data_IF_874623736366
#
_entry.id   IF_874623736366
#
_cell.length_a   1.000
_cell.length_b   1.000
_cell.length_c   1.000
_cell.angle_alpha   90.00
_cell.angle_beta   90.00
_cell.angle_gamma   90.00
#
_symmetry.space_group_name_H-M   'P 1'
#
loop_
_entity.id
_entity.type
_entity.pdbx_description
1 polymer ?
#
# COMPACT_ATOMS: atom_id res chain seq x y z
N UNK A 1 -22.33 -9.02 -10.93
CA UNK A 1 -22.17 -7.95 -10.02
C UNK A 1 -21.09 -7.00 -9.87
N UNK A 2 -20.63 -6.05 -9.71
CA UNK A 2 -19.75 -5.49 -9.78
C UNK A 2 -20.22 -4.83 -7.71
N UNK A 3 -18.95 -6.28 -7.82
CA UNK A 3 -18.74 -5.83 -5.94
C UNK A 3 -18.12 -4.20 -6.14
N UNK A 4 -18.57 -3.15 -5.63
CA UNK A 4 -18.04 -1.91 -5.38
C UNK A 4 -16.77 -2.30 -4.49
N UNK A 5 -15.66 -1.92 -4.50
CA UNK A 5 -14.53 -1.77 -3.91
C UNK A 5 -14.50 -0.34 -3.03
N UNK A 6 -15.25 -1.13 -1.74
CA UNK A 6 -15.33 -0.37 -0.72
C UNK A 6 -13.84 0.20 -0.33
N UNK A 7 -13.52 1.58 -0.51
CA UNK A 7 -12.83 1.85 0.04
C UNK A 7 -12.17 2.36 1.20
N UNK A 8 -12.05 0.98 1.93
CA UNK A 8 -12.00 1.11 3.64
C UNK A 8 -11.30 2.18 4.02
N UNK A 9 -10.48 2.61 3.77
CA UNK A 9 -9.32 3.44 4.36
C UNK A 9 -8.58 4.41 3.58
N UNK A 10 -8.30 5.67 3.84
CA UNK A 10 -7.18 7.00 3.45
C UNK A 10 -6.75 7.19 4.80
N UNK A 11 -5.02 6.79 4.56
CA UNK A 11 -4.31 7.81 5.43
C UNK A 11 -3.23 8.47 4.69
N UNK A 12 -3.06 9.50 5.42
CA UNK A 12 -1.57 10.41 5.00
C UNK A 12 -1.01 10.11 6.55
N UNK A 13 0.58 9.83 6.05
CA UNK A 13 1.46 9.75 6.69
C UNK A 13 2.00 11.49 6.94
N UNK A 14 1.95 11.44 8.86
CA UNK A 14 2.49 13.16 8.89
C UNK A 14 3.27 13.75 8.61
N UNK A 15 4.44 13.32 7.67
CA UNK A 15 5.42 14.04 6.55
C UNK A 15 4.89 14.21 5.41
N UNK A 16 3.43 13.35 5.11
CA UNK A 16 2.89 13.57 3.85
C UNK A 16 3.79 12.66 2.57
N UNK A 17 4.83 12.08 2.46
CA UNK A 17 5.49 11.01 2.15
C UNK A 17 4.62 9.94 1.45
N UNK A 18 4.01 9.67 2.36
CA UNK A 18 2.97 8.19 2.30
C UNK A 18 1.73 8.29 2.37
N UNK A 19 0.65 8.16 1.55
CA UNK A 19 -0.89 7.99 1.56
C UNK A 19 -1.39 6.73 1.00
N UNK A 20 -1.36 6.34 2.32
CA UNK A 20 -2.44 4.62 1.84
C UNK A 20 -3.76 5.24 1.34
N UNK A 21 -4.23 4.28 0.30
CA UNK A 21 -5.45 5.10 -0.34
C UNK A 21 -6.84 3.63 -0.33
N UNK A 22 -6.30 2.50 0.12
CA UNK A 22 -7.16 1.39 0.32
C UNK A 22 -6.42 0.60 0.89
N UNK A 23 -7.02 -0.40 1.76
CA UNK A 23 -6.84 -1.79 2.38
C UNK A 23 -7.86 -2.59 2.62
N UNK A 24 -7.64 -3.47 1.66
CA UNK A 24 -9.05 -4.58 1.60
C UNK A 24 -8.42 -6.09 2.17
N UNK A 25 -9.60 -6.35 2.74
CA UNK A 25 -9.18 -8.12 3.28
C UNK A 25 -10.59 -8.84 2.36
N UNK A 26 -10.04 -9.50 1.63
CA UNK A 26 -10.71 -10.76 0.38
C UNK A 26 -11.30 -11.43 1.53
N UNK A 27 -12.19 -12.69 1.14
CA UNK A 27 -13.20 -13.52 1.32
C UNK A 27 -11.93 -15.17 1.76
N UNK A 28 -10.83 -14.77 1.36
CA UNK A 28 -9.59 -15.82 1.25
C UNK A 28 -8.63 -15.39 2.55
N UNK A 29 -9.00 -14.54 2.92
CA UNK A 29 -7.76 -13.68 4.25
C UNK A 29 -6.31 -12.53 3.39
N UNK A 30 -6.61 -12.26 1.80
CA UNK A 30 -5.63 -11.66 1.26
C UNK A 30 -5.90 -10.21 1.66
N UNK A 31 -4.61 -9.61 2.59
CA UNK A 31 -4.74 -8.11 2.77
C UNK A 31 -4.38 -7.85 1.21
N UNK A 32 -5.23 -7.10 0.73
CA UNK A 32 -4.63 -5.97 -0.28
C UNK A 32 -4.57 -4.19 0.37
N UNK A 33 -3.31 -3.94 0.27
CA UNK A 33 -2.96 -2.33 0.91
C UNK A 33 -2.24 -1.37 -0.75
N UNK A 34 -2.75 -0.56 -1.06
CA UNK A 34 -2.51 0.26 -2.08
C UNK A 34 -2.37 1.72 -1.88
N UNK A 35 -1.73 2.35 -2.35
CA UNK A 35 -1.30 3.88 -1.58
C UNK A 35 0.29 4.57 -3.06
N UNK A 36 -0.18 5.73 -2.36
CA UNK A 36 1.27 6.16 -3.41
C UNK A 36 2.58 6.81 -2.01
N UNK A 37 3.62 6.55 -2.55
CA UNK A 37 4.56 6.99 -2.33
C UNK A 37 6.06 7.78 -2.94
N UNK A 38 5.93 9.24 -2.02
CA UNK A 38 6.65 10.22 -2.55
C UNK A 38 8.08 9.23 -2.90
N UNK A 39 8.40 10.13 -4.26
CA UNK A 39 9.71 9.89 -4.96
C UNK A 39 11.08 10.68 -4.18
N UNK A 40 11.74 10.10 -3.61
CA UNK A 40 13.18 10.57 -2.88
C UNK A 40 14.11 11.29 -3.95
N UNK A 41 14.06 11.27 -5.19
CA UNK A 41 15.11 11.26 -6.24
C UNK A 41 13.94 12.83 -7.36
N UNK A 42 12.71 12.48 -7.73
CA UNK A 42 12.01 13.18 -8.26
C UNK A 42 11.01 14.14 -7.15
N UNK A 43 11.39 15.53 -6.74
CA UNK A 43 10.35 15.92 -6.17
C UNK A 43 8.66 16.38 -6.38
N UNK A 44 7.34 16.19 -6.02
CA UNK A 44 6.00 16.49 -6.28
C UNK A 44 5.92 15.30 -7.50
N UNK A 45 6.83 14.34 -7.12
CA UNK A 45 6.74 12.89 -8.32
C UNK A 45 5.92 11.71 -6.79
N UNK A 46 4.66 11.01 -7.29
CA UNK A 46 4.45 10.21 -6.32
C UNK A 46 4.84 8.91 -7.46
N UNK A 47 4.77 7.54 -6.84
CA UNK A 47 4.92 6.51 -6.83
C UNK A 47 3.56 5.40 -6.58
N UNK A 48 3.02 5.37 -7.79
CA UNK A 48 1.83 4.29 -6.92
C UNK A 48 2.39 2.97 -6.51
N UNK A 49 1.64 2.46 -5.51
CA UNK A 49 2.42 1.08 -4.86
C UNK A 49 1.12 0.34 -4.16
N UNK A 50 1.17 -1.14 -4.31
CA UNK A 50 0.13 -1.88 -4.03
C UNK A 50 1.06 -3.44 -3.71
N UNK A 51 0.86 -3.75 -2.22
CA UNK A 51 0.82 -4.89 -1.61
C UNK A 51 -0.36 -6.08 -1.63
N UNK A 52 -0.08 -7.23 -2.04
CA UNK A 52 -0.98 -8.03 -1.52
C UNK A 52 -0.87 -9.28 -0.45
N UNK A 53 -0.89 -9.33 0.76
CA UNK A 53 -0.68 -10.21 1.45
C UNK A 53 -1.15 -11.47 1.93
N UNK A 54 -0.71 -13.07 1.88
CA UNK A 54 -1.64 -13.92 2.72
C UNK A 54 -0.38 -14.78 3.36
N UNK A 55 -1.28 -15.14 4.43
CA UNK A 55 -0.13 -16.20 5.21
C UNK A 55 0.99 -16.66 5.16
N UNK A 56 1.08 -17.02 3.54
CA UNK A 56 2.04 -17.97 2.74
C UNK A 56 3.44 -17.52 1.92
N UNK A 57 2.54 -15.59 1.07
CA UNK A 57 3.18 -15.27 0.13
C UNK A 57 2.68 -13.52 0.17
N UNK A 58 3.68 -13.03 -0.29
CA UNK A 58 3.57 -11.83 -0.70
C UNK A 58 3.85 -11.20 -2.49
N UNK A 59 3.05 -10.38 -2.78
CA UNK A 59 2.99 -9.93 -4.20
C UNK A 59 3.12 -8.35 -3.76
N UNK A 60 3.96 -7.96 -4.82
CA UNK A 60 4.32 -6.41 -4.66
C UNK A 60 3.96 -5.50 -6.23
N UNK A 61 3.76 -4.60 -6.05
CA UNK A 61 3.59 -3.66 -7.04
C UNK A 61 4.10 -2.29 -7.10
N UNK A 62 4.99 -2.11 -7.85
CA UNK A 62 5.35 -0.10 -7.85
C UNK A 62 5.71 0.34 -9.67
N UNK A 63 4.64 1.72 -9.39
CA UNK A 63 4.89 2.35 -10.93
C UNK A 63 6.58 2.70 -10.98
N UNK A 64 7.41 2.85 -10.29
CA UNK A 64 9.00 2.73 -10.31
C UNK A 64 9.71 1.90 -11.00
N UNK A 65 10.84 1.96 -12.07
CA UNK A 65 11.08 1.60 -12.66
C UNK A 65 11.86 -0.21 -12.16
N UNK A 66 12.50 -0.02 -10.73
CA UNK A 66 12.89 -1.23 -9.85
C UNK A 66 11.71 -2.13 -10.28
N UNK A 67 10.52 -1.41 -9.74
CA UNK A 67 9.24 -2.37 -9.53
C UNK A 67 8.64 -2.94 -10.88
N UNK A 68 8.84 -2.16 -11.85
CA UNK A 68 8.68 -2.52 -13.40
C UNK A 68 9.22 -3.89 -13.85
N UNK A 69 10.96 -3.66 -13.15
CA UNK A 69 11.84 -5.00 -13.13
C UNK A 69 11.39 -6.18 -12.41
N UNK A 70 10.52 -6.17 -11.51
CA UNK A 70 10.04 -6.95 -10.83
C UNK A 70 11.06 -6.88 -9.41
N UNK A 71 11.66 -5.49 -9.11
CA UNK A 71 12.76 -6.01 -8.08
C UNK A 71 11.23 -4.69 -7.20
N UNK A 72 12.13 -5.52 -5.61
CA UNK A 72 11.62 -4.46 -4.08
C UNK A 72 12.20 -3.39 -4.50
N UNK A 73 11.33 -2.51 -4.36
CA UNK A 73 11.43 -1.26 -4.24
C UNK A 73 11.85 -0.60 -3.04
N UNK A 74 12.06 0.87 -2.67
CA UNK A 74 11.95 1.34 -1.25
C UNK A 74 10.54 1.97 -1.38
N UNK A 75 10.03 2.27 -2.22
CA UNK A 75 8.68 2.51 -2.18
C UNK A 75 7.79 1.88 -1.23
N UNK A 76 7.71 0.62 -1.94
CA UNK A 76 7.40 -1.32 -1.22
C UNK A 76 7.27 -0.92 -0.05
N UNK A 77 8.61 -1.05 0.27
CA UNK A 77 8.88 -0.71 2.11
C UNK A 77 8.33 0.05 2.61
N UNK A 78 8.07 1.33 2.41
CA UNK A 78 7.88 2.09 3.29
C UNK A 78 6.43 2.02 3.19
N UNK A 79 5.59 2.08 2.09
CA UNK A 79 4.28 1.29 2.63
C UNK A 79 3.82 0.68 3.09
N UNK A 80 4.70 -0.61 3.27
CA UNK A 80 4.33 -1.50 4.57
C UNK A 80 4.85 -1.16 5.44
N UNK A 81 6.05 -0.66 5.69
CA UNK A 81 6.09 -0.09 6.99
C UNK A 81 4.74 1.10 8.07
N UNK A 82 4.45 2.16 6.84
CA UNK A 82 3.09 2.37 7.45
C UNK A 82 1.84 1.89 7.63
N UNK A 83 2.11 0.83 6.82
CA UNK A 83 0.72 0.00 7.05
C UNK A 83 0.85 -1.06 8.55
N UNK A 84 1.97 -1.30 8.85
CA UNK A 84 2.47 -1.96 9.84
C UNK A 84 1.93 -1.20 10.75
N UNK A 85 3.11 -0.18 11.21
CA UNK A 85 2.94 0.82 12.20
C UNK A 85 1.36 1.39 12.78
N UNK A 86 0.34 1.16 11.75
CA UNK A 86 -0.75 1.96 11.65
C UNK A 86 -1.61 0.68 12.02
N UNK A 87 -1.55 -0.69 11.34
CA UNK A 87 -2.66 -1.49 11.30
C UNK A 87 -3.34 -2.09 12.65
N UNK A 88 -3.29 -1.51 13.86
CA UNK A 88 -3.93 -1.83 15.22
C UNK A 88 -5.29 -0.66 14.99
N UNK A 89 -4.58 0.74 14.77
CA UNK A 89 -5.73 1.42 14.37
C UNK A 89 -6.48 1.42 13.15
N UNK A 90 -6.50 0.89 12.04
CA UNK A 90 -6.81 0.77 11.00
C UNK A 90 -7.53 -0.79 11.15
N UNK A 91 -7.39 -1.83 11.78
CA UNK A 91 -8.60 -2.65 12.23
C UNK A 91 -9.38 -1.66 13.77
N UNK A 92 -9.10 -1.52 14.29
CA UNK A 92 -9.89 -1.04 15.37
C UNK A 92 -11.00 0.04 15.17
N UNK A 93 -11.47 0.28 13.07
CA UNK A 93 -11.82 0.84 12.90
C UNK A 93 -12.99 0.00 12.18
N UNK A 94 -12.97 -1.15 12.13
CA UNK A 94 -13.47 -2.02 11.79
C UNK A 94 -15.03 -2.19 12.58
#
# INVERSE_FOLDING_TARGET
MSTAADTKYVYVSTDKKVKVILIEEDEHGIIKISGDVASSSRPSTYHHTEILINNNWIRFFCSCEAGAHGFLCHHVAELYNVYRKNVKKLGSLR
#
